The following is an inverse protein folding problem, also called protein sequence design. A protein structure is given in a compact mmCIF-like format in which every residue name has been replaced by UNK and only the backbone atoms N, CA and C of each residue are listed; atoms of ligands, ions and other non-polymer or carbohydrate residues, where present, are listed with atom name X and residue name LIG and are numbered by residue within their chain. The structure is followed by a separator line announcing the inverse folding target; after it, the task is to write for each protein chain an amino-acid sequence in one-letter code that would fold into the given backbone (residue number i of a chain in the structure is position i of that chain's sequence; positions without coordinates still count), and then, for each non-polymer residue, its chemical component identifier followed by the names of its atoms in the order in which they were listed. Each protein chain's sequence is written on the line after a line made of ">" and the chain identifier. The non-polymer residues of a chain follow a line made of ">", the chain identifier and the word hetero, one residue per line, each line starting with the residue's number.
data_IF_810889034076
#
_entry.id   IF_810889034076
#
_cell.length_a   1.000
_cell.length_b   1.000
_cell.length_c   1.000
_cell.angle_alpha   90.00
_cell.angle_beta   90.00
_cell.angle_gamma   90.00
#
_symmetry.space_group_name_H-M   'P 1'
#
loop_
_entity.id
_entity.type
_entity.pdbx_description
1 polymer ?
#
# COMPACT_ATOMS: atom_id res chain seq x y z
N UNK A 1 -15.32 10.58 3.08
CA UNK A 1 -15.40 9.16 4.01
C UNK A 1 -16.25 8.50 4.16
N UNK A 2 -16.59 7.39 3.66
CA UNK A 2 -17.55 6.55 3.59
C UNK A 2 -17.74 5.60 4.47
N UNK A 3 -18.46 5.26 5.56
CA UNK A 3 -18.57 4.10 6.86
C UNK A 3 -19.81 2.77 6.66
N UNK A 4 -19.71 1.89 6.35
CA UNK A 4 -20.61 1.05 6.35
C UNK A 4 -21.42 0.66 7.66
N UNK A 5 -23.08 0.75 6.97
CA UNK A 5 -23.72 0.46 8.52
C UNK A 5 -23.32 -1.28 9.54
N UNK A 6 -23.64 -0.61 10.62
CA UNK A 6 -23.01 -1.64 11.93
C UNK A 6 -21.20 -1.17 12.00
N UNK A 7 -20.54 -0.54 11.21
CA UNK A 7 -19.23 0.44 11.67
C UNK A 7 -19.56 0.52 13.28
N UNK A 8 -19.59 0.07 14.48
CA UNK A 8 -19.43 0.90 15.47
C UNK A 8 -17.86 1.89 15.75
N UNK A 9 -17.93 2.15 16.35
CA UNK A 9 -17.17 3.52 17.19
C UNK A 9 -15.52 2.67 16.85
N UNK A 10 -14.64 3.18 16.02
CA UNK A 10 -13.21 2.91 15.23
C UNK A 10 -12.48 3.72 16.60
N UNK A 11 -11.50 2.91 16.61
CA UNK A 11 -10.49 3.03 17.57
C UNK A 11 -10.01 4.22 16.98
N UNK A 12 -9.60 5.50 18.33
CA UNK A 12 -8.18 6.55 17.16
C UNK A 12 -7.58 6.21 16.82
N UNK A 13 -6.83 4.61 17.25
CA UNK A 13 -5.74 4.73 16.44
C UNK A 13 -6.09 3.89 14.77
N UNK A 14 -6.86 3.32 14.00
CA UNK A 14 -7.26 2.94 13.06
C UNK A 14 -7.92 4.30 12.58
N UNK A 15 -8.46 5.06 12.91
CA UNK A 15 -8.67 6.35 12.35
C UNK A 15 -7.65 7.28 11.95
N UNK A 16 -6.67 7.40 13.08
CA UNK A 16 -5.14 8.14 12.31
C UNK A 16 -4.74 7.26 11.41
N UNK A 17 -4.51 5.62 11.62
CA UNK A 17 -3.88 5.38 10.35
C UNK A 17 -4.38 5.81 8.80
N UNK A 18 -5.66 5.54 8.73
CA UNK A 18 -6.51 6.11 7.64
C UNK A 18 -6.13 7.48 7.13
N UNK A 19 -5.88 8.38 7.85
CA UNK A 19 -5.82 9.74 7.86
C UNK A 19 -4.37 9.75 7.18
N UNK A 20 -3.57 9.27 7.96
CA UNK A 20 -2.28 8.99 7.26
C UNK A 20 -2.12 8.74 6.22
N UNK A 21 -2.44 7.60 5.74
CA UNK A 21 -2.53 6.99 4.54
C UNK A 21 -2.97 7.98 3.60
N UNK A 22 -4.44 8.26 3.64
CA UNK A 22 -5.08 9.62 3.31
C UNK A 22 -4.18 10.83 2.79
N UNK A 23 -3.63 11.24 3.41
CA UNK A 23 -2.65 12.41 3.88
C UNK A 23 -1.47 12.28 2.28
N UNK A 24 -1.23 11.00 3.04
CA UNK A 24 0.22 10.37 1.60
C UNK A 24 -0.34 10.15 0.45
N UNK A 25 -1.29 9.83 0.16
CA UNK A 25 -2.38 10.12 -1.55
C UNK A 25 -1.87 11.08 -1.92
N UNK A 26 -2.77 12.27 -1.10
CA UNK A 26 -3.05 13.31 -1.52
C UNK A 26 -1.70 14.24 -1.49
N UNK A 27 -0.70 14.19 -0.44
CA UNK A 27 0.46 15.11 -0.85
C UNK A 27 1.52 14.78 -0.60
N UNK A 28 1.79 13.41 -0.88
CA UNK A 28 3.08 12.35 -0.62
C UNK A 28 4.03 12.49 0.75
N UNK A 29 4.97 12.84 0.66
CA UNK A 29 5.82 12.98 2.00
C UNK A 29 6.35 14.23 1.95
N UNK A 30 5.60 14.84 3.09
CA UNK A 30 5.73 16.44 3.36
C UNK A 30 7.12 16.43 4.45
N UNK A 31 8.06 17.80 4.27
CA UNK A 31 9.07 18.31 4.95
C UNK A 31 8.43 18.76 6.07
N UNK A 32 9.53 18.80 7.32
CA UNK A 32 9.65 19.81 8.35
C UNK A 32 9.38 21.04 8.40
N UNK A 33 9.65 21.32 7.38
CA UNK A 33 9.39 23.13 6.39
C UNK A 33 8.21 23.00 5.91
N UNK A 34 7.28 22.06 5.62
CA UNK A 34 6.11 22.60 5.13
C UNK A 34 5.25 23.47 5.68
N UNK A 35 4.93 24.90 5.08
CA UNK A 35 4.27 25.59 5.50
C UNK A 35 3.14 25.65 4.82
N UNK A 36 2.66 24.88 3.84
CA UNK A 36 1.29 25.09 2.66
C UNK A 36 1.48 23.79 1.95
N UNK A 37 0.09 23.12 2.25
CA UNK A 37 0.07 21.85 1.54
C UNK A 37 -0.16 22.42 0.01
N UNK A 38 0.21 21.40 -0.58
CA UNK A 38 0.48 21.41 -2.45
C UNK A 38 -1.45 20.85 -2.91
N UNK A 39 -1.34 21.44 -3.53
CA UNK A 39 -2.92 21.00 -4.55
C UNK A 39 -2.91 19.27 -4.48
N UNK A 40 -3.65 18.63 -4.45
CA UNK A 40 -3.77 16.86 -4.64
C UNK A 40 -3.80 16.64 -6.61
N UNK A 41 -3.50 15.91 -6.74
CA UNK A 41 -3.76 15.62 -8.11
C UNK A 41 -5.19 14.91 -8.56
N UNK A 42 -5.50 14.30 -7.39
CA UNK A 42 -6.73 13.69 -7.15
C UNK A 42 -7.88 13.98 -6.20
N UNK A 43 -9.08 13.53 -6.23
CA UNK A 43 -10.14 13.42 -5.46
C UNK A 43 -10.09 12.47 -4.51
N UNK A 44 -10.49 12.19 -3.64
CA UNK A 44 -10.19 10.49 -2.91
C UNK A 44 -11.72 10.50 -2.16
N UNK A 45 -11.92 8.66 -2.57
CA UNK A 45 -13.32 8.20 -2.09
C UNK A 45 -12.40 7.16 -0.71
N UNK A 46 -12.34 7.55 0.51
CA UNK A 46 -11.78 7.03 1.42
C UNK A 46 -13.17 5.98 2.48
N UNK A 47 -12.84 4.77 2.23
CA UNK A 47 -14.07 3.59 2.85
C UNK A 47 -13.01 3.15 3.93
N UNK A 48 -14.09 3.15 5.15
CA UNK A 48 -14.00 3.00 6.34
C UNK A 48 -14.12 1.33 6.02
N UNK A 49 -13.37 0.31 6.23
CA UNK A 49 -13.42 -0.66 5.99
C UNK A 49 -12.95 -2.00 7.39
N UNK A 50 -12.07 -1.43 8.04
CA UNK A 50 -11.75 -1.68 9.59
C UNK A 50 -12.64 -1.64 10.66
N UNK A 51 -13.36 -1.92 11.46
CA UNK A 51 -13.59 -1.60 12.86
C UNK A 51 -13.13 -2.16 14.18
N UNK A 52 -13.61 -1.26 15.43
CA UNK A 52 -12.99 -1.97 16.37
C UNK A 52 -13.46 -3.33 17.12
N UNK A 53 -14.83 -3.68 16.75
CA UNK A 53 -14.94 -4.85 17.17
C UNK A 53 -14.75 -5.94 15.75
N UNK A 54 -13.43 -5.92 15.32
CA UNK A 54 -12.51 -7.32 14.76
C UNK A 54 -12.58 -8.11 15.73
N UNK A 55 -13.09 -9.29 15.59
CA UNK A 55 -13.26 -10.31 16.73
C UNK A 55 -11.58 -10.87 16.34
N UNK A 56 -10.59 -10.25 17.37
CA UNK A 56 -9.10 -11.05 18.08
C UNK A 56 -9.30 -12.47 17.14
N UNK A 57 -10.11 -13.23 16.80
CA UNK A 57 -10.48 -14.64 16.55
C UNK A 57 -10.36 -14.44 14.61
N UNK A 58 -10.77 -13.64 13.78
CA UNK A 58 -10.89 -13.43 12.85
C UNK A 58 -9.25 -12.87 11.75
N UNK A 59 -8.36 -13.95 12.25
CA UNK A 59 -6.96 -13.74 11.80
C UNK A 59 -7.11 -13.02 10.03
N UNK A 60 -7.68 -13.95 9.53
CA UNK A 60 -8.07 -13.64 8.04
C UNK A 60 -9.06 -12.30 7.21
N UNK A 61 -9.36 -11.69 8.61
CA UNK A 61 -10.02 -10.30 8.47
C UNK A 61 -11.16 -10.47 7.37
N UNK A 62 -12.00 -11.44 6.65
CA UNK A 62 -12.85 -11.74 6.29
C UNK A 62 -13.99 -10.78 5.94
N UNK A 63 -14.50 -10.29 6.98
CA UNK A 63 -15.30 -9.05 6.36
C UNK A 63 -15.15 -8.15 5.85
N UNK A 64 -13.70 -7.77 6.37
CA UNK A 64 -12.90 -6.74 5.79
C UNK A 64 -13.08 -6.97 4.25
N UNK A 65 -12.75 -7.77 3.67
CA UNK A 65 -12.91 -8.43 2.35
C UNK A 65 -13.76 -8.22 2.35
N UNK A 66 -14.87 -8.57 1.99
CA UNK A 66 -16.44 -8.74 1.69
C UNK A 66 -16.64 -7.01 1.73
N UNK A 67 -16.51 -6.15 2.66
CA UNK A 67 -16.67 -4.48 2.42
C UNK A 67 -15.58 -4.35 0.85
N UNK A 68 -14.64 -4.48 0.99
CA UNK A 68 -13.40 -4.29 0.10
C UNK A 68 -14.32 -4.47 -1.25
N UNK A 69 -14.80 -5.85 -1.68
CA UNK A 69 -15.01 -6.33 -2.43
C UNK A 69 -16.46 -5.44 -2.84
N UNK A 70 -16.83 -5.59 -1.96
CA UNK A 70 -18.52 -4.79 -1.96
C UNK A 70 -18.57 -3.27 -3.01
N UNK A 71 -17.08 -2.76 -2.58
CA UNK A 71 -16.93 -1.39 -3.13
C UNK A 71 -16.84 -1.13 -4.53
N UNK A 72 -15.34 -2.58 -4.76
CA UNK A 72 -15.05 -2.14 -5.87
C UNK A 72 -16.11 -3.42 -6.93
N UNK A 73 -16.90 -4.20 -6.68
CA UNK A 73 -18.01 -4.74 -7.50
C UNK A 73 -19.13 -3.38 -7.77
N UNK A 74 -19.31 -2.42 -6.80
CA UNK A 74 -20.42 -1.63 -7.47
C UNK A 74 -19.66 -0.40 -7.79
N UNK A 75 -18.50 0.48 -7.56
CA UNK A 75 -17.92 1.78 -8.23
C UNK A 75 -16.66 0.95 -9.27
N UNK A 76 -16.58 1.91 -9.90
CA UNK A 76 -15.04 1.77 -10.74
C UNK A 76 -14.50 3.37 -10.46
N UNK A 77 -13.42 2.16 -10.09
CA UNK A 77 -11.92 3.21 -9.49
C UNK A 77 -10.84 3.15 -10.41
N UNK A 78 -10.13 3.89 -11.30
CA UNK A 78 -8.69 3.58 -11.73
C UNK A 78 -7.43 3.21 -11.12
N UNK A 79 -7.88 3.91 -9.43
CA UNK A 79 -6.35 3.82 -8.61
C UNK A 79 -7.13 3.53 -7.14
N UNK A 80 -6.79 2.33 -6.71
CA UNK A 80 -6.93 1.97 -5.72
C UNK A 80 -5.41 1.89 -4.51
N UNK A 81 -5.78 2.07 -3.54
CA UNK A 81 -4.68 1.73 -2.27
C UNK A 81 -5.34 1.05 -1.74
N UNK A 82 -4.27 -0.50 -1.10
CA UNK A 82 -5.05 -0.97 0.19
C UNK A 82 -3.43 -1.28 0.90
N UNK A 83 -3.69 -0.49 1.94
CA UNK A 83 -2.40 -0.26 3.37
C UNK A 83 -3.06 -1.38 4.62
N UNK A 84 -3.67 -2.65 4.08
CA UNK A 84 -4.21 -3.28 5.10
C UNK A 84 -4.15 -4.33 4.66
N UNK A 85 -4.43 -5.47 5.32
CA UNK A 85 -4.69 -7.40 4.98
C UNK A 85 -4.73 -7.88 6.23
N UNK A 86 -4.41 -9.33 5.91
CA UNK A 86 -4.40 -10.48 7.24
C UNK A 86 -2.82 -10.10 7.48
N UNK A 87 -2.47 -10.13 8.51
CA UNK A 87 -0.99 -10.70 9.05
C UNK A 87 -0.59 -11.86 9.03
N UNK A 88 -0.55 -12.53 8.06
CA UNK A 88 -0.10 -13.62 7.93
C UNK A 88 0.73 -14.06 6.80
N UNK A 89 1.92 -14.61 6.78
CA UNK A 89 2.78 -14.83 5.57
C UNK A 89 2.47 -15.38 4.76
N UNK A 90 2.92 -15.57 3.32
CA UNK A 90 2.37 -15.84 2.55
C UNK A 90 2.56 -17.75 2.35
N UNK A 91 1.40 -18.24 1.97
CA UNK A 91 1.59 -20.06 2.14
C UNK A 91 2.10 -20.25 0.24
N UNK A 92 3.05 -21.03 -0.09
CA UNK A 92 3.34 -21.25 -1.14
C UNK A 92 1.91 -22.58 -1.75
N UNK A 93 1.57 -23.25 -0.74
CA UNK A 93 0.82 -24.17 -1.40
C UNK A 93 -0.73 -24.35 -1.57
N UNK A 94 -0.82 -22.88 -1.36
CA UNK A 94 -2.36 -22.20 -1.10
C UNK A 94 -2.53 -20.53 -1.57
N UNK A 95 -3.21 -20.29 -2.12
CA UNK A 95 -4.03 -19.10 -2.71
C UNK A 95 -4.70 -18.59 -1.00
N UNK A 96 -4.59 -17.55 -0.49
CA UNK A 96 -5.28 -16.88 0.40
C UNK A 96 -6.54 -16.20 -0.05
N UNK A 97 -7.57 -16.68 -0.12
CA UNK A 97 -9.08 -15.77 -0.34
C UNK A 97 -8.62 -14.68 -0.52
N UNK A 98 -8.21 -13.92 0.12
CA UNK A 98 -7.99 -12.14 -0.17
C UNK A 98 -7.39 -12.14 -1.73
N UNK A 99 -5.66 -12.63 -1.47
CA UNK A 99 -5.50 -12.97 -3.10
C UNK A 99 -6.54 -13.20 -4.39
N UNK A 100 -6.91 -14.20 -3.61
CA UNK A 100 -7.92 -14.98 -5.21
C UNK A 100 -9.27 -14.36 -5.81
N UNK A 101 -9.61 -13.52 -4.50
CA UNK A 101 -10.76 -12.65 -4.78
C UNK A 101 -10.29 -11.40 -5.11
N UNK A 102 -9.57 -10.40 -4.78
CA UNK A 102 -9.07 -9.28 -5.61
C UNK A 102 -8.20 -9.86 -7.03
N UNK A 103 -7.70 -10.72 -7.04
CA UNK A 103 -7.09 -11.19 -8.82
C UNK A 103 -8.66 -11.35 -9.22
N UNK A 104 -9.34 -11.86 -9.07
CA UNK A 104 -10.45 -12.06 -9.83
C UNK A 104 -11.35 -10.60 -10.75
N UNK A 105 -11.53 -9.62 -9.37
CA UNK A 105 -11.42 -7.72 -9.58
C UNK A 105 -10.63 -7.49 -10.56
N UNK A 106 -9.47 -7.51 -10.33
CA UNK A 106 -7.96 -6.53 -10.90
C UNK A 106 -7.77 -7.25 -12.50
N UNK A 107 -8.40 -8.57 -12.71
CA UNK A 107 -8.20 -9.10 -13.97
C UNK A 107 -8.53 -8.48 -15.28
N UNK A 108 -8.99 -7.42 -15.01
CA UNK A 108 -9.46 -6.32 -16.02
C UNK A 108 -8.48 -5.30 -16.84
N UNK A 109 -7.61 -5.11 -15.40
CA UNK A 109 -6.68 -4.16 -15.76
C UNK A 109 -6.68 -2.99 -15.58
N UNK A 110 -8.22 -2.70 -15.31
CA UNK A 110 -8.62 -1.30 -15.49
C UNK A 110 -8.23 -0.22 -14.58
N UNK A 111 -8.32 -1.33 -13.07
CA UNK A 111 -7.32 -0.31 -11.96
C UNK A 111 -6.35 -1.10 -11.66
N UNK A 112 -5.48 0.24 -11.23
CA UNK A 112 -4.27 -0.30 -10.92
C UNK A 112 -4.39 -0.01 -9.02
N UNK A 113 -4.03 -1.52 -8.38
CA UNK A 113 -4.32 -1.23 -7.08
C UNK A 113 -2.87 -1.55 -6.43
N UNK A 114 -2.42 -0.64 -5.54
CA UNK A 114 -1.05 -0.67 -4.72
C UNK A 114 -1.41 -1.02 -3.59
N UNK A 115 -0.52 -2.09 -2.86
CA UNK A 115 -0.68 -2.96 -1.80
C UNK A 115 0.48 -2.77 -0.90
N UNK A 116 0.55 -2.77 0.42
CA UNK A 116 1.64 -2.93 1.23
C UNK A 116 1.71 -4.31 1.68
N UNK A 117 2.85 -4.58 1.77
CA UNK A 117 3.65 -5.98 1.91
C UNK A 117 3.50 -6.34 3.17
N UNK A 118 3.71 -5.52 4.27
CA UNK A 118 3.32 -5.58 5.66
C UNK A 118 4.92 -5.22 5.88
N UNK A 119 4.81 -5.63 7.49
CA UNK A 119 5.88 -4.61 8.34
C UNK A 119 6.40 -5.65 9.58
N UNK A 120 6.38 -7.13 8.66
CA UNK A 120 7.08 -8.15 9.76
C UNK A 120 8.54 -9.14 9.19
N UNK A 121 8.92 -7.74 8.42
CA UNK A 121 9.96 -8.50 7.75
C UNK A 121 11.25 -8.28 8.83
N UNK A 122 11.19 -8.33 9.91
CA UNK A 122 12.30 -8.22 10.60
C UNK A 122 12.29 -9.94 11.68
N UNK A 123 11.13 -10.59 11.27
CA UNK A 123 10.58 -11.97 11.65
C UNK A 123 11.70 -12.95 11.85
N UNK A 124 12.14 -14.01 11.96
CA UNK A 124 12.33 -15.28 11.59
C UNK A 124 11.92 -15.56 10.10
N UNK A 125 13.03 -16.44 9.36
CA UNK A 125 12.47 -16.69 8.07
C UNK A 125 11.03 -17.64 7.79
N UNK A 126 9.90 -17.41 7.05
CA UNK A 126 9.05 -17.81 6.92
C UNK A 126 8.19 -17.05 7.58
N UNK A 127 8.44 -16.35 8.54
CA UNK A 127 7.46 -15.28 9.55
C UNK A 127 7.49 -13.92 8.65
N UNK A 128 8.84 -13.64 8.15
CA UNK A 128 9.00 -12.45 7.65
C UNK A 128 8.65 -11.89 5.94
N UNK A 129 7.92 -12.86 5.94
CA UNK A 129 7.01 -12.89 3.90
C UNK A 129 6.56 -12.06 3.92
N UNK A 130 6.24 -11.55 2.90
CA UNK A 130 5.18 -10.52 2.08
C UNK A 130 3.78 -11.10 2.64
N UNK A 131 2.91 -10.32 3.15
CA UNK A 131 1.45 -10.84 3.55
C UNK A 131 0.72 -10.60 2.24
N UNK A 132 -0.69 -11.37 2.54
CA UNK A 132 -1.97 -11.02 1.71
C UNK A 132 -2.51 -10.16 1.41
N UNK A 133 -2.86 -9.15 0.77
CA UNK A 133 -2.87 -9.91 -1.04
C UNK A 133 -1.62 -9.18 -1.82
N UNK A 134 -0.53 -9.05 -1.03
CA UNK A 134 0.51 -8.83 -1.95
C UNK A 134 1.45 -9.60 -2.60
N UNK A 135 0.66 -10.96 -2.99
CA UNK A 135 1.24 -11.81 -3.91
C UNK A 135 0.30 -11.65 -5.15
N UNK A 136 -0.33 -11.16 -5.14
CA UNK A 136 -1.13 -10.66 -6.26
C UNK A 136 -0.64 -10.14 -7.16
N UNK A 137 -0.78 -11.07 -9.03
CA UNK A 137 -0.02 -10.42 -9.57
C UNK A 137 -0.49 -9.06 -10.64
N UNK A 138 -1.64 -9.02 -10.35
CA UNK A 138 -2.36 -7.90 -11.12
C UNK A 138 -2.79 -6.26 -10.62
N UNK A 139 -2.17 -6.52 -8.82
CA UNK A 139 -1.48 -5.81 -8.38
C UNK A 139 -0.02 -4.63 -8.14
N UNK A 140 -0.15 -3.81 -7.67
CA UNK A 140 1.53 -3.69 -7.48
C UNK A 140 1.74 -3.67 -5.78
N UNK A 141 2.80 -4.58 -5.87
CA UNK A 141 3.16 -4.98 -3.95
C UNK A 141 4.49 -3.96 -3.33
N UNK A 142 4.50 -3.17 -2.86
CA UNK A 142 5.23 -1.90 -2.16
C UNK A 142 5.63 -2.41 -1.26
N UNK A 143 7.07 -2.50 -0.52
CA UNK A 143 8.07 -2.37 -0.21
C UNK A 143 8.55 -1.24 0.54
N UNK A 144 9.27 -1.09 1.82
CA UNK A 144 9.67 0.49 2.18
C UNK A 144 10.87 0.25 2.25
N UNK A 145 11.32 1.52 1.29
CA UNK A 145 13.09 2.12 1.87
C UNK A 145 13.06 2.92 2.70
N UNK A 146 14.30 3.00 3.25
CA UNK A 146 14.72 3.86 4.41
C UNK A 146 14.61 5.32 3.93
N UNK A 147 14.98 5.45 2.77
CA UNK A 147 15.66 7.38 2.53
C UNK A 147 14.89 7.57 1.83
N UNK A 148 14.41 8.69 0.97
CA UNK A 148 14.52 9.06 -0.16
C UNK A 148 15.94 9.48 -1.42
N UNK A 149 16.91 9.39 -0.48
CA UNK A 149 18.10 9.69 -0.85
C UNK A 149 18.83 8.44 -2.14
N UNK A 150 19.35 8.59 -2.85
CA UNK A 150 20.02 7.47 -3.90
C UNK A 150 20.75 6.29 -2.85
N UNK A 151 20.94 7.03 -1.55
CA UNK A 151 21.51 5.79 -0.45
C UNK A 151 21.04 5.19 0.33
N UNK A 152 19.30 4.66 0.02
CA UNK A 152 18.08 4.38 0.12
C UNK A 152 18.78 2.56 0.07
N UNK A 153 18.45 1.82 1.54
CA UNK A 153 18.34 0.42 1.51
C UNK A 153 17.09 -0.34 1.83
N UNK A 154 16.48 -1.16 2.15
CA UNK A 154 15.38 -2.05 2.39
C UNK A 154 15.18 -1.50 3.81
N UNK A 155 14.03 -1.21 4.49
CA UNK A 155 13.53 -1.01 6.01
C UNK A 155 13.74 -2.29 6.73
N UNK A 156 13.84 -2.51 7.73
CA UNK A 156 14.16 -3.89 8.31
C UNK A 156 12.50 -4.45 8.76
N UNK A 157 12.02 -3.77 8.48
CA UNK A 157 10.84 -3.94 9.05
C UNK A 157 9.69 -4.68 7.84
N UNK A 158 10.07 -4.26 6.68
CA UNK A 158 9.30 -4.23 5.27
C UNK A 158 9.65 -5.97 5.01
N UNK A 159 8.78 -6.61 4.72
CA UNK A 159 8.36 -7.85 4.39
C UNK A 159 8.65 -8.26 3.26
N UNK A 160 9.52 -9.07 3.11
CA UNK A 160 10.30 -9.44 1.99
C UNK A 160 9.35 -11.28 1.11
N UNK A 161 9.56 -11.20 -0.39
CA UNK A 161 9.64 -12.45 -1.27
C UNK A 161 10.45 -13.21 -0.50
N UNK A 162 10.06 -14.67 -1.45
CA UNK A 162 9.82 -14.86 -2.71
C UNK A 162 7.96 -14.20 -3.22
N UNK A 163 7.18 -14.16 -4.15
CA UNK A 163 5.89 -14.10 -3.90
C UNK A 163 5.53 -15.50 -4.65
N UNK A 164 4.32 -15.81 -4.84
CA UNK A 164 3.89 -17.26 -5.68
C UNK A 164 4.12 -17.67 -6.72
N UNK A 165 4.05 -18.35 -7.63
CA UNK A 165 4.32 -18.37 -9.01
C UNK A 165 2.72 -17.92 -9.92
N UNK A 166 2.83 -16.95 -10.64
CA UNK A 166 4.07 -16.75 -11.46
C UNK A 166 4.74 -15.35 -11.02
N UNK A 167 4.41 -14.94 -10.03
CA UNK A 167 4.54 -13.35 -9.18
C UNK A 167 6.07 -13.84 -8.30
N UNK A 168 6.85 -14.54 -8.91
CA UNK A 168 7.87 -15.35 -7.70
C UNK A 168 8.89 -13.69 -7.48
N UNK A 169 9.05 -12.81 -8.21
CA UNK A 169 9.54 -10.82 -7.55
C UNK A 169 8.70 -10.47 -7.33
N UNK A 170 8.87 -10.46 -5.83
CA UNK A 170 7.78 -9.85 -5.02
C UNK A 170 8.69 -9.25 -3.48
N UNK A 171 8.92 -7.94 -3.15
CA UNK A 171 7.61 -6.80 -3.55
C UNK A 171 7.81 -6.68 -5.05
N UNK A 172 7.00 -6.08 -6.16
CA UNK A 172 7.22 -5.20 -6.78
C UNK A 172 8.19 -4.07 -6.59
N UNK A 173 8.69 -3.52 -6.13
CA UNK A 173 8.84 -2.57 -5.80
C UNK A 173 9.28 -1.87 -4.26
N UNK A 174 10.07 -0.71 -4.33
CA UNK A 174 10.38 -0.11 -2.67
C UNK A 174 9.98 1.17 -3.05
N UNK A 175 9.47 2.18 -1.64
CA UNK A 175 9.31 3.33 -1.39
C UNK A 175 9.53 3.77 -0.54
N UNK A 176 10.06 5.22 -0.03
CA UNK A 176 10.04 5.66 1.20
C UNK A 176 8.89 5.14 2.28
N UNK A 177 9.43 4.91 2.70
CA UNK A 177 8.31 4.09 3.96
C UNK A 177 8.83 4.81 5.71
N UNK A 178 9.99 5.45 5.54
CA UNK A 178 10.41 5.57 7.00
C UNK A 178 11.22 5.02 7.92
N UNK A 179 11.68 5.32 8.95
CA UNK A 179 11.97 4.61 9.79
C UNK A 179 12.27 5.79 11.16
N UNK A 180 12.87 4.68 11.90
CA UNK A 180 12.99 5.74 13.16
C UNK A 180 14.60 7.09 13.34
N UNK A 181 15.28 7.18 12.26
CA UNK A 181 16.29 7.96 11.34
C UNK A 181 16.04 9.09 10.93
N UNK A 182 14.68 8.39 9.72
CA UNK A 182 14.12 9.17 8.92
C UNK A 182 13.07 8.87 8.60
N UNK A 183 12.12 9.63 9.69
CA UNK A 183 10.28 9.20 9.60
C UNK A 183 9.82 9.79 8.65
N UNK A 184 8.39 9.44 7.97
CA UNK A 184 8.08 9.49 7.01
C UNK A 184 6.85 10.51 7.81
N UNK A 185 6.54 11.72 7.25
CA UNK A 185 6.06 12.74 7.81
C UNK A 185 4.79 13.28 6.70
N UNK A 186 3.46 13.31 7.60
CA UNK A 186 2.34 13.24 6.89
C UNK A 186 1.71 14.37 7.85
N UNK A 187 0.60 14.90 6.94
CA UNK A 187 -0.55 15.92 7.91
C UNK A 187 -1.88 14.97 8.70
N UNK A 188 -1.48 15.37 9.98
CA UNK A 188 -2.80 14.49 10.82
C UNK A 188 -3.41 15.89 11.14
N UNK A 189 -4.57 15.54 11.01
CA UNK A 189 -5.94 17.00 11.30
C UNK A 189 -6.33 16.54 13.09
N UNK A 190 -5.69 15.59 13.12
CA UNK A 190 -5.78 15.05 15.32
C UNK A 190 -5.02 15.81 15.78
N UNK A 191 -3.32 16.18 15.04
CA UNK A 191 -2.65 17.05 16.06
C UNK A 191 -2.25 18.25 15.28
N UNK A 192 -3.30 18.40 14.41
CA UNK A 192 -3.57 20.07 13.69
C UNK A 192 -2.35 20.16 13.17
N UNK A 193 -1.56 19.49 12.34
CA UNK A 193 0.01 19.63 11.59
C UNK A 193 0.19 18.13 11.35
N UNK A 194 1.81 18.44 11.29
CA UNK A 194 2.82 17.19 11.04
C UNK A 194 2.83 16.22 11.75
N UNK A 195 2.90 15.30 11.78
CA UNK A 195 2.92 13.92 12.33
C UNK A 195 3.68 12.91 11.75
N UNK A 196 4.97 12.09 12.58
CA UNK A 196 5.89 11.25 11.99
C UNK A 196 5.65 9.62 12.39
N UNK A 197 5.65 9.25 10.86
CA UNK A 197 5.25 7.78 11.15
C UNK A 197 6.05 6.58 10.10
N UNK A 198 6.14 5.62 9.99
CA UNK A 198 6.69 4.49 9.63
C UNK A 198 5.91 3.49 8.59
N UNK A 199 6.60 2.84 8.37
CA UNK A 199 5.73 1.26 7.32
C UNK A 199 5.56 1.07 6.01
N UNK A 200 5.20 0.21 5.80
CA UNK A 200 4.69 0.15 4.10
C UNK A 200 3.40 -0.02 3.66
N UNK A 201 2.63 0.90 4.71
CA UNK A 201 1.30 1.63 5.05
C UNK A 201 1.62 2.73 3.88
N UNK A 202 2.68 3.55 3.86
CA UNK A 202 2.87 4.34 3.37
C UNK A 202 3.79 4.72 2.64
N UNK A 203 4.69 3.46 2.20
CA UNK A 203 4.66 2.96 0.82
C UNK A 203 4.16 2.97 0.00
N UNK A 204 3.21 2.16 0.11
CA UNK A 204 2.14 2.10 -1.18
C UNK A 204 1.27 2.88 -1.41
N UNK A 205 1.01 3.86 -0.81
CA UNK A 205 -0.06 4.82 -1.06
C UNK A 205 0.76 6.36 -1.90
N UNK A 206 2.31 6.58 -1.60
CA UNK A 206 3.66 6.95 -2.17
C UNK A 206 3.37 6.80 -3.68
N UNK A 207 3.49 5.49 -3.97
CA UNK A 207 3.72 5.34 -5.14
C UNK A 207 2.06 5.05 -6.52
N UNK A 208 1.18 4.67 -5.48
CA UNK A 208 -0.21 5.14 -5.89
C UNK A 208 -0.06 6.50 -6.50
N UNK A 209 0.39 7.83 -5.85
CA UNK A 209 0.55 8.85 -6.06
C UNK A 209 1.66 9.23 -6.44
N UNK A 210 2.23 9.12 -6.72
CA UNK A 210 3.04 8.76 -8.27
C UNK A 210 2.08 8.56 -9.68
N UNK A 211 1.75 6.95 -9.80
CA UNK A 211 0.72 6.49 -11.07
C UNK A 211 0.13 7.82 -11.02
N UNK A 212 -0.64 8.22 -10.81
CA UNK A 212 -1.77 9.21 -10.78
C UNK A 212 -1.17 10.70 -11.10
N UNK A 213 0.23 10.85 -10.50
CA UNK A 213 0.80 12.15 -11.25
C UNK A 213 1.11 11.97 -12.26
N UNK A 214 1.66 10.84 -12.61
CA UNK A 214 2.19 10.66 -14.34
C UNK A 214 1.38 10.34 -15.12
N UNK A 215 -0.04 9.91 -14.81
CA UNK A 215 -1.58 9.96 -15.76
C UNK A 215 -2.27 11.30 -15.92
N UNK A 216 -1.59 12.26 -14.82
CA UNK A 216 -2.24 13.66 -14.66
C UNK A 216 -1.11 14.67 -15.37
N UNK A 217 -0.38 14.42 -15.43
CA UNK A 217 0.78 15.38 -16.06
C UNK A 217 0.86 14.96 -17.83
N UNK A 218 0.88 13.62 -17.81
CA UNK A 218 0.58 13.21 -19.53
C UNK A 218 0.03 13.78 -20.55
N UNK A 219 0.69 14.38 -21.43
CA UNK A 219 -0.76 14.79 -22.50
C UNK A 219 -1.30 14.08 -23.15
N UNK A 220 -1.36 12.74 -23.15
CA UNK A 220 -2.00 11.41 -23.57
C UNK A 220 -2.54 10.85 -22.21
N UNK A 221 -3.82 10.06 -22.33
CA UNK A 221 -4.61 9.89 -21.65
C UNK A 221 -3.99 8.03 -21.32
N UNK A 222 -3.25 7.86 -20.39
CA UNK A 222 -2.21 6.57 -20.03
C UNK A 222 -3.57 5.79 -19.20
N UNK A 223 -3.24 4.06 -19.53
CA UNK A 223 -4.21 3.50 -18.71
C UNK A 223 -3.40 3.23 -17.29
N UNK A 224 -3.77 2.76 -15.96
CA UNK A 224 -3.74 2.33 -15.17
C UNK A 224 -2.53 0.89 -15.08
N UNK A 225 -2.63 0.47 -16.38
CA UNK A 225 -1.64 -0.54 -16.50
C UNK A 225 -0.60 -0.15 -17.36
N UNK A 226 -0.31 0.89 -17.70
CA UNK A 226 0.53 2.13 -19.10
C UNK A 226 1.04 2.86 -17.46
N UNK A 227 0.54 3.51 -16.69
CA UNK A 227 1.33 4.10 -15.37
C UNK A 227 2.00 2.57 -14.45
N UNK A 228 2.05 1.34 -14.12
CA UNK A 228 2.54 0.36 -13.75
C UNK A 228 3.53 0.30 -14.16
N UNK A 229 3.56 -0.19 -15.71
CA UNK A 229 4.61 -0.11 -16.45
C UNK A 229 5.61 0.94 -16.40
N UNK A 230 5.28 1.89 -16.56
CA UNK A 230 6.17 3.14 -16.66
C UNK A 230 6.71 2.82 -15.51
N UNK A 231 6.24 3.03 -14.09
CA UNK A 231 6.79 2.76 -12.62
C UNK A 231 8.20 1.84 -12.50
N UNK A 232 7.37 0.71 -13.13
CA UNK A 232 8.61 -0.86 -13.10
C UNK A 232 9.49 -0.35 -13.84
N UNK A 233 9.29 0.13 -15.34
CA UNK A 233 10.68 -0.12 -15.95
C UNK A 233 11.40 1.24 -15.36
N UNK A 234 11.33 2.32 -14.82
CA UNK A 234 12.64 3.39 -14.37
C UNK A 234 12.38 2.86 -13.03
N UNK A 235 12.14 1.66 -12.37
CA UNK A 235 12.34 1.61 -10.97
C UNK A 235 14.05 0.81 -11.18
N UNK A 236 14.88 0.89 -10.38
CA UNK A 236 16.64 0.63 -10.06
C UNK A 236 16.73 0.03 -9.12
N UNK A 237 17.05 -1.37 -8.62
CA UNK A 237 17.27 -2.40 -7.71
C UNK A 237 18.93 -2.47 -7.29
N UNK A 238 19.27 -1.50 -7.83
CA UNK A 238 20.73 -1.06 -7.71
C UNK A 238 21.58 -2.09 -7.07
N UNK A 239 21.23 -3.85 -7.61
CA UNK A 239 22.07 -5.00 -7.18
C UNK A 239 21.43 -5.08 -5.66
N UNK A 240 20.43 -4.69 -5.14
CA UNK A 240 19.95 -5.58 -4.04
C UNK A 240 19.43 -6.92 -4.32
N UNK A 241 19.04 -7.31 -3.32
CA UNK A 241 18.49 -8.83 -3.63
C UNK A 241 16.90 -8.51 -4.25
N UNK A 242 16.18 -8.89 -4.75
CA UNK A 242 14.79 -8.58 -5.86
C UNK A 242 13.83 -9.54 -4.61
N UNK A 243 14.13 -10.14 -3.79
CA UNK A 243 13.20 -10.73 -3.00
C UNK A 243 13.01 -9.56 -1.95
N UNK A 244 13.87 -8.66 -1.65
CA UNK A 244 13.97 -7.69 -1.02
C UNK A 244 13.24 -6.47 -1.21
N UNK A 245 13.96 -6.08 -2.49
CA UNK A 245 13.30 -4.56 -3.15
C UNK A 245 12.79 -4.63 -4.27
N UNK A 246 12.29 -5.77 -4.79
CA UNK A 246 11.72 -5.85 -6.74
C UNK A 246 12.23 -5.12 -7.10
N UNK A 247 11.71 -4.74 -8.02
CA UNK A 247 12.91 -4.15 -9.32
C UNK A 247 13.54 -2.37 -9.13
N UNK A 248 13.06 -2.03 -7.95
CA UNK A 248 13.72 -0.82 -6.95
C UNK A 248 13.23 -0.03 -6.45
#
# INVERSE_FOLDING_TARGET
>A
EYTFNGNSATSAKLLSHGQDVTSTVLFGVLGTETEKLTVPFCNIDHYRVLDSNVNNSDVDLFDVLIRIKSVLEQNHYDYVNLSLGPRLPVDDDDVHVWTSTLEEILATGETLCTIAVGNDGHLPAQLNRIQPPADLVNGLSVGAATSLSDHWERCSYSCIGPGRSPGFVKPDGVAFGGNEDEPFQVYSPMHNGLASTAGTSFSAPLVLRQAIALSSSLQYNITPLTAKALLIHHAECKKLNRHEVGWG
#
